data_IF_857530849465
#
_entry.id   IF_857530849465
#
_cell.length_a   1.000
_cell.length_b   1.000
_cell.length_c   1.000
_cell.angle_alpha   90.00
_cell.angle_beta   90.00
_cell.angle_gamma   90.00
#
_symmetry.space_group_name_H-M   'P 1'
#
loop_
_entity.id
_entity.type
_entity.pdbx_description
1 polymer ?
#
# COMPACT_ATOMS: atom_id res chain seq x y z
N UNK A 1 15.59 5.14 17.97
CA UNK A 1 14.81 6.15 18.12
C UNK A 1 13.90 5.93 19.18
N UNK A 2 13.71 6.52 20.25
CA UNK A 2 13.22 6.08 21.41
C UNK A 2 11.96 6.02 21.46
N UNK A 3 11.14 5.43 21.45
CA UNK A 3 9.33 5.65 21.79
C UNK A 3 9.07 5.80 23.88
N UNK A 4 9.28 6.42 24.38
CA UNK A 4 9.00 6.23 25.85
C UNK A 4 7.67 5.79 26.38
N UNK A 5 6.27 5.89 25.66
CA UNK A 5 5.21 5.00 25.26
C UNK A 5 4.66 4.49 24.53
N UNK A 6 5.82 3.51 23.77
CA UNK A 6 5.78 2.46 23.24
C UNK A 6 5.31 2.62 21.78
N UNK A 7 4.97 2.48 20.49
CA UNK A 7 3.87 2.64 19.33
C UNK A 7 2.75 2.41 20.33
N UNK A 8 1.86 3.51 19.74
CA UNK A 8 0.17 3.42 19.61
C UNK A 8 -0.34 2.18 19.23
N UNK A 9 -1.39 2.00 19.74
CA UNK A 9 -2.64 1.07 19.34
C UNK A 9 -3.31 1.49 18.02
N UNK A 10 -4.25 0.46 17.67
CA UNK A 10 -4.85 0.49 16.13
C UNK A 10 -6.06 1.89 16.52
N UNK A 11 -6.66 1.88 17.67
CA UNK A 11 -7.53 2.52 18.10
C UNK A 11 -6.87 4.04 18.39
N UNK A 12 -6.01 4.35 18.41
CA UNK A 12 -5.14 5.58 18.46
C UNK A 12 -4.90 6.00 17.05
N UNK A 13 -4.34 5.34 16.60
CA UNK A 13 -4.50 5.82 14.97
C UNK A 13 -6.25 5.98 14.01
N UNK A 14 -7.15 5.06 14.80
CA UNK A 14 -8.23 5.07 13.89
C UNK A 14 -9.01 6.43 14.33
N UNK A 15 -8.65 6.83 16.04
CA UNK A 15 -9.10 8.11 16.48
C UNK A 15 -8.23 9.48 15.73
N UNK A 16 -7.06 9.22 15.46
CA UNK A 16 -6.44 10.28 14.77
C UNK A 16 -7.00 10.36 13.15
N UNK A 17 -7.00 9.60 12.49
CA UNK A 17 -7.84 9.54 10.77
C UNK A 17 -9.15 9.72 11.35
N UNK A 18 -9.85 9.29 11.99
CA UNK A 18 -11.40 9.62 12.09
C UNK A 18 -11.83 11.53 12.49
N UNK A 19 -10.70 12.22 12.94
CA UNK A 19 -10.31 13.32 13.08
C UNK A 19 -9.90 13.92 11.73
N UNK A 20 -9.73 13.50 10.67
CA UNK A 20 -9.57 14.27 9.59
C UNK A 20 -10.10 14.77 8.53
N UNK A 21 -10.38 15.23 8.18
CA UNK A 21 -11.30 16.37 7.30
C UNK A 21 -11.21 15.42 5.90
N UNK A 22 -11.82 14.91 5.39
CA UNK A 22 -11.45 13.80 4.38
C UNK A 22 -10.73 14.29 2.96
N UNK A 23 -11.60 15.65 2.26
CA UNK A 23 -11.33 16.00 1.38
C UNK A 23 -9.97 16.96 1.28
N UNK A 24 -9.65 17.45 2.04
CA UNK A 24 -8.22 18.08 2.93
C UNK A 24 -6.56 16.96 2.73
N UNK A 25 -7.62 16.08 4.03
CA UNK A 25 -6.70 15.04 3.82
C UNK A 25 -5.84 14.57 2.32
N UNK A 26 -7.00 14.24 1.47
CA UNK A 26 -6.80 14.07 -0.07
C UNK A 26 -5.84 14.83 -0.76
N UNK A 27 -6.40 16.30 -0.30
CA UNK A 27 -6.12 17.49 -0.96
C UNK A 27 -3.81 17.04 -0.84
N UNK A 28 -3.64 17.17 0.37
CA UNK A 28 -1.85 17.16 0.67
C UNK A 28 -2.16 15.60 0.45
N UNK A 29 -2.40 14.42 0.38
CA UNK A 29 -1.72 13.40 0.02
C UNK A 29 -1.80 13.53 -1.24
N UNK A 30 -2.46 14.02 -2.42
CA UNK A 30 -2.45 14.19 -3.88
C UNK A 30 -0.69 15.05 -3.62
N UNK A 31 -0.78 16.11 -3.17
CA UNK A 31 0.23 16.89 -3.30
C UNK A 31 1.56 16.35 -3.11
N UNK A 32 1.25 15.25 -2.10
CA UNK A 32 2.59 14.68 -1.56
C UNK A 32 3.16 13.76 -1.95
N UNK A 33 2.12 12.89 -3.11
CA UNK A 33 2.62 12.05 -4.22
C UNK A 33 3.03 12.56 -5.63
N UNK A 34 2.57 13.97 -5.49
CA UNK A 34 3.12 14.99 -6.63
C UNK A 34 4.48 14.68 -6.61
N UNK A 35 5.27 15.37 -5.64
CA UNK A 35 5.94 16.01 -4.67
C UNK A 35 7.38 14.85 -4.87
N UNK A 36 6.77 13.81 -4.68
CA UNK A 36 7.69 12.50 -4.79
C UNK A 36 7.80 12.13 -6.00
N UNK A 37 6.59 11.76 -6.86
CA UNK A 37 6.88 12.24 -8.40
C UNK A 37 7.76 13.11 -9.01
N UNK A 38 8.13 14.15 -8.53
CA UNK A 38 9.43 15.01 -9.07
C UNK A 38 10.40 14.78 -8.59
N UNK A 39 10.79 14.13 -7.89
CA UNK A 39 11.79 14.07 -7.66
C UNK A 39 12.63 12.75 -7.59
N UNK A 40 11.58 11.85 -8.28
CA UNK A 40 12.01 10.25 -8.38
C UNK A 40 12.41 10.50 -10.13
N UNK A 41 13.46 10.11 -10.83
CA UNK A 41 13.76 9.89 -11.96
C UNK A 41 12.75 8.64 -12.43
N UNK A 42 12.55 8.72 -13.07
CA UNK A 42 11.45 7.37 -14.18
C UNK A 42 10.17 7.25 -13.82
N UNK A 43 9.82 6.18 -14.34
CA UNK A 43 8.00 5.92 -13.82
C UNK A 43 7.93 5.50 -12.91
N UNK A 44 6.84 5.60 -12.14
CA UNK A 44 6.65 5.00 -10.89
C UNK A 44 5.56 4.05 -11.01
N UNK A 45 6.31 2.62 -10.78
CA UNK A 45 5.41 1.24 -11.04
C UNK A 45 4.87 0.57 -9.30
N UNK A 46 3.81 0.42 -9.32
CA UNK A 46 3.07 0.08 -7.92
C UNK A 46 3.25 -1.45 -8.23
N UNK A 47 3.80 -2.06 -7.23
CA UNK A 47 3.69 -3.37 -6.92
C UNK A 47 3.13 -3.88 -6.15
N UNK A 48 1.76 -5.06 -6.10
CA UNK A 48 1.58 -4.71 -4.93
C UNK A 48 0.82 -6.67 -4.77
N UNK A 49 1.39 -7.84 -3.94
CA UNK A 49 1.19 -8.74 -3.96
C UNK A 49 0.31 -9.64 -2.66
N UNK A 50 -0.43 -10.36 -3.41
CA UNK A 50 -1.75 -11.15 -2.65
C UNK A 50 -1.17 -12.18 -2.50
N UNK A 51 -1.21 -13.36 -1.05
CA UNK A 51 -1.57 -14.44 -1.17
C UNK A 51 -2.88 -15.00 -1.09
N UNK A 52 -3.59 -15.80 -1.48
CA UNK A 52 -4.80 -16.21 -2.39
C UNK A 52 -5.28 -17.39 -0.86
N UNK A 53 -6.29 -16.71 -0.40
CA UNK A 53 -6.50 -17.52 1.04
C UNK A 53 -6.92 -19.04 0.74
N UNK A 54 -6.66 -20.43 1.40
CA UNK A 54 -6.87 -21.02 0.79
C UNK A 54 -6.80 -22.10 -0.47
N UNK A 55 -5.65 -21.56 -1.57
CA UNK A 55 -4.96 -21.91 -2.71
C UNK A 55 -4.25 -22.81 -2.42
N UNK A 56 -3.97 -23.34 -0.97
CA UNK A 56 -2.72 -24.45 -1.08
C UNK A 56 -3.17 -25.90 -1.37
N UNK A 57 -3.00 -26.88 -1.98
CA UNK A 57 -3.08 -28.23 -2.16
C UNK A 57 -1.79 -29.00 -0.85
N UNK A 58 -2.33 -29.24 0.15
CA UNK A 58 -0.86 -30.06 1.03
C UNK A 58 -1.21 -31.70 0.13
N UNK A 59 -2.23 -32.48 0.22
CA UNK A 59 -2.51 -33.51 -0.54
C UNK A 59 -1.27 -33.77 -1.92
N UNK A 60 -1.18 -32.87 -2.80
CA UNK A 60 -0.36 -32.35 -4.00
C UNK A 60 0.57 -31.75 -3.77
N UNK A 61 1.30 -31.54 -2.70
CA UNK A 61 2.30 -30.48 -1.89
C UNK A 61 2.56 -29.41 -3.29
N UNK A 62 1.66 -28.74 -3.17
CA UNK A 62 1.43 -27.09 -3.76
C UNK A 62 1.03 -26.14 -2.84
N UNK A 63 2.29 -25.14 -2.55
CA UNK A 63 1.45 -23.97 -2.00
C UNK A 63 1.00 -23.13 -2.60
N UNK A 64 0.68 -22.12 -0.86
CA UNK A 64 -0.74 -20.69 -1.53
C UNK A 64 -0.26 -20.29 -3.11
N UNK A 65 -1.40 -20.04 -3.45
CA UNK A 65 -0.88 -19.33 -4.57
C UNK A 65 -0.50 -17.88 -4.27
N UNK A 66 0.17 -17.41 -5.10
CA UNK A 66 0.78 -15.91 -5.24
C UNK A 66 0.64 -15.24 -5.79
N UNK A 67 0.01 -13.95 -6.07
CA UNK A 67 -0.88 -13.62 -6.93
C UNK A 67 0.16 -12.33 -6.98
N UNK A 68 0.88 -11.38 -8.08
CA UNK A 68 1.74 -9.77 -7.91
C UNK A 68 1.16 -9.28 -9.24
N UNK A 69 0.50 -7.91 -8.73
CA UNK A 69 0.55 -7.07 -9.98
C UNK A 69 1.23 -5.91 -9.65
N UNK A 70 1.46 -5.53 -11.14
CA UNK A 70 2.66 -4.80 -10.89
C UNK A 70 1.17 -3.70 -12.00
N UNK A 71 1.74 -2.12 -12.01
CA UNK A 71 0.93 -0.75 -12.18
C UNK A 71 1.61 -0.39 -12.73
N UNK A 72 1.83 0.35 -13.84
CA UNK A 72 2.35 1.31 -14.75
C UNK A 72 1.35 2.65 -14.65
N UNK A 73 1.31 3.71 -13.93
CA UNK A 73 0.94 4.55 -13.60
C UNK A 73 1.07 5.46 -14.69
N UNK A 74 2.04 5.78 -15.48
CA UNK A 74 2.33 6.37 -16.61
C UNK A 74 1.64 6.07 -18.21
N UNK A 75 1.86 4.43 -17.87
CA UNK A 75 0.82 3.43 -19.34
C UNK A 75 0.10 3.14 -18.88
N UNK A 76 -0.47 3.64 -18.09
CA UNK A 76 -2.22 2.94 -17.63
C UNK A 76 -2.05 1.77 -17.87
N UNK A 77 -1.12 0.85 -17.07
CA UNK A 77 -1.32 -0.87 -17.55
C UNK A 77 -1.29 -1.38 -16.38
N UNK A 78 -1.59 -2.95 -16.44
CA UNK A 78 -1.71 -3.67 -15.60
C UNK A 78 -0.91 -4.80 -16.24
N UNK A 79 0.16 -5.44 -15.57
CA UNK A 79 0.47 -6.93 -15.67
C UNK A 79 0.05 -7.64 -13.98
N UNK A 80 -0.44 -8.53 -14.41
CA UNK A 80 -0.57 -9.67 -13.03
C UNK A 80 -1.45 -10.83 -13.24
#
# INVERSE_FOLDING_TARGET
MELPDGIPSHDIFGRVFSLLQPEAFEACFRHWVEAIREVTPGDVIAIDGKTLRRSHDRGKGLAALHLVSAWATANRAVLG
#
